data_IF_915651615611
#
_entry.id   IF_915651615611
#
_cell.length_a   1.000
_cell.length_b   1.000
_cell.length_c   1.000
_cell.angle_alpha   90.00
_cell.angle_beta   90.00
_cell.angle_gamma   90.00
#
_symmetry.space_group_name_H-M   'P 1'
#
loop_
_entity.id
_entity.type
_entity.pdbx_description
1 polymer ?
#
# COMPACT_ATOMS: atom_id res chain seq x y z
N UNK A 1 -23.23 11.46 5.29
CA UNK A 1 -21.96 11.48 6.15
C UNK A 1 -21.20 10.73 5.89
N UNK A 2 -19.86 11.15 5.86
CA UNK A 2 -19.20 9.83 6.47
C UNK A 2 -18.54 10.09 7.52
N UNK A 3 -17.63 8.27 7.66
CA UNK A 3 -17.55 8.09 8.95
C UNK A 3 -15.87 8.28 8.97
N UNK A 4 -15.16 8.31 7.68
CA UNK A 4 -13.70 8.57 7.51
C UNK A 4 -13.64 9.08 6.66
N UNK A 5 -12.42 10.61 6.45
CA UNK A 5 -12.15 11.40 5.16
C UNK A 5 -10.71 10.46 5.13
N UNK A 6 -10.47 10.25 3.96
CA UNK A 6 -8.73 10.12 4.10
C UNK A 6 -8.21 10.76 2.67
N UNK A 7 -6.94 11.09 2.82
CA UNK A 7 -6.72 12.08 2.38
C UNK A 7 -5.31 11.75 1.81
N UNK A 8 -5.12 11.09 0.49
CA UNK A 8 -4.25 10.87 -0.71
C UNK A 8 -4.24 9.28 -0.75
N UNK A 9 -4.57 9.18 -2.50
CA UNK A 9 -5.10 7.87 -2.86
C UNK A 9 -3.72 7.32 -3.14
N UNK A 10 -2.60 7.31 -2.21
CA UNK A 10 -1.64 6.71 -3.00
C UNK A 10 -1.89 5.15 -1.97
N UNK A 11 -0.66 4.15 -1.68
CA UNK A 11 -1.01 2.72 -1.29
C UNK A 11 -1.65 2.79 0.01
N UNK A 12 -0.72 3.36 0.83
CA UNK A 12 -1.50 4.04 2.15
C UNK A 12 -2.99 4.34 2.55
N UNK A 13 -3.20 5.36 1.52
CA UNK A 13 -4.48 6.05 1.67
C UNK A 13 -5.91 4.81 1.30
N UNK A 14 -5.25 4.36 -0.05
CA UNK A 14 -6.20 3.18 -0.70
C UNK A 14 -5.93 1.70 0.55
N UNK A 15 -5.17 1.47 1.00
CA UNK A 15 -5.25 0.69 1.98
C UNK A 15 -6.23 0.74 3.02
N UNK A 16 -5.88 2.13 3.82
CA UNK A 16 -7.10 2.25 4.30
C UNK A 16 -8.08 2.40 4.40
N UNK A 17 -8.54 2.87 3.00
CA UNK A 17 -10.06 2.87 2.52
C UNK A 17 -10.72 1.35 2.76
N UNK A 18 -9.62 0.40 2.30
CA UNK A 18 -10.23 -1.06 1.93
C UNK A 18 -10.04 -1.66 3.42
N UNK A 19 -9.48 -1.31 4.60
CA UNK A 19 -9.46 -1.61 5.93
C UNK A 19 -10.68 -0.95 6.45
N UNK A 20 -11.59 0.17 6.31
CA UNK A 20 -12.24 1.02 6.49
C UNK A 20 -13.23 0.33 6.34
N UNK A 21 -13.61 -0.28 4.13
CA UNK A 21 -14.51 -0.75 4.43
C UNK A 21 -14.81 -2.06 5.06
N UNK A 22 -13.60 -2.98 5.44
CA UNK A 22 -13.96 -4.24 5.79
C UNK A 22 -14.24 -4.15 7.76
N UNK A 23 -14.28 -2.74 7.99
CA UNK A 23 -14.59 -2.38 9.39
C UNK A 23 -16.22 -1.83 9.59
N UNK A 24 -16.85 -1.82 8.20
CA UNK A 24 -18.42 -1.19 7.56
C UNK A 24 -18.42 0.15 7.49
N UNK A 25 -17.01 0.94 7.58
CA UNK A 25 -16.98 2.15 7.99
C UNK A 25 -17.19 3.00 6.45
N UNK A 26 -17.88 4.26 6.38
CA UNK A 26 -18.09 4.67 5.20
C UNK A 26 -17.27 5.67 4.94
N UNK A 27 -16.10 5.65 4.26
CA UNK A 27 -15.19 6.59 3.54
C UNK A 27 -15.51 7.10 2.31
N UNK A 28 -14.64 8.36 2.06
CA UNK A 28 -14.29 9.18 1.09
C UNK A 28 -12.64 9.47 0.73
N UNK A 29 -12.62 9.15 -0.10
CA UNK A 29 -10.45 8.94 -0.38
C UNK A 29 -10.25 9.88 -1.44
N UNK A 30 -9.89 11.13 -1.05
CA UNK A 30 -9.14 12.12 -1.93
C UNK A 30 -8.43 11.91 -2.18
N UNK A 31 -7.91 12.03 -3.80
CA UNK A 31 -5.80 12.67 -4.14
C UNK A 31 -6.37 14.10 -4.92
N UNK A 32 -5.06 14.71 -4.83
CA UNK A 32 -4.91 15.78 -5.84
C UNK A 32 -4.35 15.58 -7.02
N UNK A 33 -4.56 14.34 -7.15
CA UNK A 33 -3.40 13.67 -8.58
C UNK A 33 -4.91 12.93 -9.30
N UNK A 34 -4.34 13.13 -10.90
CA UNK A 34 -5.67 11.72 -11.32
C UNK A 34 -4.48 10.77 -11.62
N UNK A 35 -5.69 9.60 -11.48
CA UNK A 35 -4.34 7.97 -11.81
C UNK A 35 -4.97 7.82 -12.89
N UNK A 36 -3.90 6.96 -13.55
CA UNK A 36 -2.62 6.51 -13.14
C UNK A 36 -1.44 7.78 -13.24
N UNK A 37 -0.62 8.07 -12.27
CA UNK A 37 0.05 8.79 -11.63
C UNK A 37 1.44 8.09 -11.57
N UNK A 38 2.62 8.77 -12.17
CA UNK A 38 3.83 8.62 -11.27
C UNK A 38 4.21 8.93 -9.69
N UNK A 39 4.86 8.49 -8.90
CA UNK A 39 5.74 9.32 -8.24
C UNK A 39 6.99 8.66 -8.17
N UNK A 40 7.94 9.11 -8.12
CA UNK A 40 9.29 8.94 -7.37
C UNK A 40 9.75 8.43 -6.21
N UNK A 41 10.04 7.16 -6.22
CA UNK A 41 9.83 5.93 -4.76
C UNK A 41 10.46 4.87 -5.51
N UNK A 42 10.91 3.74 -4.61
CA UNK A 42 11.68 2.37 -4.58
C UNK A 42 10.60 1.73 -5.68
N UNK A 43 10.54 1.03 -5.80
CA UNK A 43 9.12 0.22 -6.73
C UNK A 43 9.33 -1.23 -6.27
N UNK A 44 10.09 -1.62 -5.40
CA UNK A 44 10.46 -2.66 -4.46
C UNK A 44 9.43 -3.11 -3.58
N UNK A 45 8.11 -4.30 -3.52
CA UNK A 45 7.40 -4.09 -2.33
C UNK A 45 7.91 -4.79 -1.47
N UNK A 46 7.74 -4.73 -0.30
CA UNK A 46 8.11 -5.16 0.65
C UNK A 46 7.22 -6.18 1.48
N UNK A 47 8.39 -7.08 2.45
CA UNK A 47 7.33 -7.85 2.83
C UNK A 47 6.40 -7.66 3.49
N UNK A 48 5.82 -6.96 3.96
CA UNK A 48 4.56 -6.79 4.55
C UNK A 48 3.84 -6.38 4.06
N UNK A 49 3.99 -5.65 2.87
CA UNK A 49 2.91 -4.51 1.71
C UNK A 49 2.17 -6.46 0.94
N UNK A 50 3.54 -7.19 0.81
CA UNK A 50 2.72 -8.54 0.24
C UNK A 50 2.06 -9.12 1.28
N UNK A 51 2.83 -9.06 2.42
CA UNK A 51 1.60 -10.05 3.66
C UNK A 51 0.00 -9.10 3.32
N UNK A 52 -0.37 -7.64 3.35
CA UNK A 52 -1.19 -7.17 3.18
C UNK A 52 -1.78 -7.39 2.06
N UNK A 53 -1.56 -7.75 1.17
CA UNK A 53 -2.13 -7.61 -0.32
C UNK A 53 -2.87 -9.34 -0.16
N UNK A 54 -2.30 -10.21 0.48
CA UNK A 54 -2.72 -11.42 0.76
C UNK A 54 -3.89 -11.27 1.77
N UNK A 55 -3.61 -10.76 2.39
CA UNK A 55 -4.76 -10.30 4.02
C UNK A 55 -5.90 -9.83 3.05
N UNK A 56 -5.68 -8.82 2.42
CA UNK A 56 -7.18 -8.42 1.51
C UNK A 56 -7.48 -9.25 0.03
N UNK A 57 -6.86 -10.11 -0.05
CA UNK A 57 -7.23 -10.99 -1.34
C UNK A 57 -6.93 -10.18 -2.44
N UNK A 58 -6.12 -9.60 -2.43
CA UNK A 58 -5.50 -8.22 -3.58
C UNK A 58 -4.18 -9.19 -4.50
N UNK A 59 -3.68 -10.53 -4.28
CA UNK A 59 -2.47 -10.90 -3.96
C UNK A 59 -2.34 -11.61 -5.55
N UNK A 60 -3.16 -12.15 -6.12
CA UNK A 60 -3.76 -12.80 -7.63
C UNK A 60 -3.40 -11.56 -8.49
N UNK A 61 -4.18 -10.16 -8.20
CA UNK A 61 -4.54 -9.09 -9.10
C UNK A 61 -3.14 -8.40 -9.06
N UNK A 62 -3.10 -8.56 -7.89
CA UNK A 62 -0.99 -7.74 -7.94
C UNK A 62 0.16 -8.60 -8.89
N UNK A 63 -0.14 -10.24 -8.97
CA UNK A 63 0.68 -11.06 -10.12
C UNK A 63 0.38 -10.75 -11.57
N UNK A 64 -0.80 -10.14 -11.92
CA UNK A 64 -1.20 -9.79 -13.03
C UNK A 64 -0.58 -8.38 -13.77
N UNK A 65 0.27 -8.08 -12.57
CA UNK A 65 0.90 -6.65 -13.11
C UNK A 65 1.95 -6.74 -13.47
N UNK A 66 2.21 -5.20 -14.56
CA UNK A 66 3.34 -5.57 -15.36
C UNK A 66 4.49 -5.26 -13.68
N UNK A 67 5.43 -6.07 -13.99
CA UNK A 67 6.23 -6.24 -13.06
C UNK A 67 7.42 -7.25 -12.61
N UNK A 68 8.39 -7.54 -12.16
CA UNK A 68 9.34 -8.31 -11.71
C UNK A 68 9.07 -8.95 -10.40
N UNK A 69 9.15 -10.30 -10.72
CA UNK A 69 9.25 -11.10 -9.54
C UNK A 69 10.81 -11.11 -8.81
N UNK A 70 10.70 -11.09 -7.26
CA UNK A 70 12.11 -11.21 -6.77
C UNK A 70 12.13 -12.57 -6.20
N UNK A 71 12.95 -13.32 -6.50
CA UNK A 71 13.48 -14.96 -5.30
C UNK A 71 14.50 -14.57 -4.81
N UNK A 72 15.34 -13.86 -5.13
CA UNK A 72 16.56 -13.25 -4.18
C UNK A 72 17.40 -12.18 -4.43
N UNK A 73 17.58 -11.95 -3.07
CA UNK A 73 17.81 -10.49 -2.89
C UNK A 73 19.54 -10.37 -2.58
N UNK A 74 20.84 -10.18 -3.03
CA UNK A 74 21.57 -9.93 -3.30
C UNK A 74 22.66 -8.26 -2.12
N UNK A 75 23.60 -9.21 -1.07
CA UNK A 75 23.82 -7.75 -0.78
C UNK A 75 25.38 -7.95 -1.02
N UNK A 76 26.09 -6.77 -1.33
CA UNK A 76 27.71 -6.87 -1.61
C UNK A 76 27.86 -5.29 -0.57
N UNK A 77 29.24 -5.38 -0.04
CA UNK A 77 30.50 -4.60 0.04
C UNK A 77 30.52 -4.12 -0.92
N UNK A 78 31.67 -2.69 -0.61
CA UNK A 78 32.43 -2.30 -1.27
C UNK A 78 33.86 -2.71 -1.49
N UNK A 79 34.29 -4.09 -0.41
CA UNK A 79 35.39 -5.06 -0.48
C UNK A 79 35.13 -5.91 -1.91
N UNK A 80 33.96 -6.39 -2.48
CA UNK A 80 33.41 -6.91 -3.44
C UNK A 80 32.59 -7.75 -3.13
N UNK A 81 32.96 -8.41 -1.74
CA UNK A 81 32.06 -9.94 -1.30
C UNK A 81 30.47 -9.17 -1.18
N UNK A 82 30.26 -10.52 -1.11
CA UNK A 82 28.52 -10.25 -1.44
C UNK A 82 27.78 -11.95 -1.00
N UNK A 83 26.70 -11.53 -0.59
CA UNK A 83 26.17 -13.01 0.02
C UNK A 83 24.65 -12.96 -0.70
N UNK A 84 23.71 -13.98 -0.99
CA UNK A 84 22.35 -14.62 -1.40
C UNK A 84 21.30 -14.55 -0.49
N UNK A 85 20.69 -13.96 -0.50
CA UNK A 85 19.34 -14.31 0.55
C UNK A 85 17.93 -14.72 -0.60
N UNK A 86 17.87 -16.07 -0.56
CA UNK A 86 16.98 -16.71 -1.31
C UNK A 86 15.33 -16.91 -0.77
N UNK A 87 14.46 -16.03 -1.30
CA UNK A 87 13.18 -16.00 -0.76
C UNK A 87 12.99 -17.90 -1.20
N UNK A 88 12.89 -18.47 -0.25
CA UNK A 88 12.31 -19.72 -0.16
C UNK A 88 10.85 -20.34 -0.22
N UNK A 89 10.56 -20.98 -0.96
CA UNK A 89 8.87 -21.96 -0.46
C UNK A 89 9.29 -22.16 1.06
N UNK A 90 7.91 -21.99 1.69
CA UNK A 90 7.94 -21.95 2.80
C UNK A 90 6.82 -22.14 3.52
N UNK A 91 6.04 -23.47 3.92
CA UNK A 91 4.81 -24.10 4.59
C UNK A 91 4.44 -22.72 5.79
N UNK A 92 5.37 -22.41 5.87
CA UNK A 92 5.05 -21.56 7.32
C UNK A 92 4.00 -19.91 6.56
N UNK A 93 2.75 -20.07 6.47
CA UNK A 93 2.25 -18.42 5.99
C UNK A 93 2.74 -17.45 6.22
N UNK A 94 3.44 -17.30 7.18
CA UNK A 94 3.97 -15.95 8.03
C UNK A 94 5.91 -15.56 7.11
N UNK A 95 5.97 -16.67 6.25
CA UNK A 95 7.34 -16.54 5.47
C UNK A 95 6.70 -15.86 3.85
N UNK A 96 7.55 -15.05 3.62
CA UNK A 96 7.48 -14.22 2.27
C UNK A 96 8.27 -15.39 1.82
N UNK A 97 7.61 -15.75 0.28
CA UNK A 97 8.20 -16.89 -0.50
C UNK A 97 8.61 -16.23 -2.23
N UNK A 98 8.24 -14.90 -2.32
CA UNK A 98 8.44 -14.06 -3.24
C UNK A 98 8.20 -12.44 -3.11
N UNK A 99 8.98 -12.13 -3.62
CA UNK A 99 8.67 -10.51 -3.46
C UNK A 99 8.61 -9.79 -4.80
N UNK A 100 8.07 -8.65 -5.31
CA UNK A 100 7.84 -8.00 -6.62
C UNK A 100 8.46 -6.53 -6.79
N UNK A 101 8.98 -6.21 -7.81
CA UNK A 101 9.37 -4.92 -8.08
C UNK A 101 7.85 -4.15 -8.65
N UNK A 102 7.12 -3.33 -8.47
CA UNK A 102 6.21 -2.93 -9.82
C UNK A 102 6.07 -1.45 -9.57
N UNK A 103 6.29 -0.78 -10.86
CA UNK A 103 6.27 0.35 -10.78
C UNK A 103 5.20 1.20 -10.22
N UNK A 104 5.47 2.13 -9.75
CA UNK A 104 4.24 3.05 -8.38
C UNK A 104 3.55 3.77 -9.37
N UNK A 105 3.24 3.63 -10.71
CA UNK A 105 2.57 4.51 -11.32
C UNK A 105 1.24 3.11 -11.88
N UNK A 106 1.73 1.56 -11.57
CA UNK A 106 1.10 0.59 -11.94
C UNK A 106 0.21 0.44 -10.93
N UNK A 107 1.13 0.04 -9.44
CA UNK A 107 0.65 -0.39 -8.37
C UNK A 107 -0.20 0.42 -7.14
N UNK A 108 -0.46 1.83 -7.45
CA UNK A 108 -0.84 2.80 -7.24
C UNK A 108 -2.24 3.20 -7.23
N UNK A 109 -2.20 2.65 -8.79
CA UNK A 109 -3.32 3.12 -9.71
C UNK A 109 -4.21 1.54 -9.26
N UNK A 110 -3.66 0.44 -9.35
CA UNK A 110 -3.98 -0.64 -8.97
C UNK A 110 -4.73 -0.76 -7.39
N UNK A 111 -4.37 -0.01 -6.91
CA UNK A 111 -4.99 -0.22 -5.63
C UNK A 111 -6.15 0.77 -5.26
N UNK A 112 -6.03 2.33 -6.02
CA UNK A 112 -6.94 3.00 -5.83
C UNK A 112 -8.11 2.67 -6.60
N UNK A 113 -8.29 1.94 -8.10
CA UNK A 113 -9.12 1.26 -8.28
C UNK A 113 -9.87 0.01 -7.71
N UNK A 114 -8.87 -0.43 -6.75
CA UNK A 114 -9.78 -1.31 -5.22
C UNK A 114 -10.45 -0.66 -4.15
N UNK A 115 -9.96 0.33 -3.93
CA UNK A 115 -10.42 1.46 -3.59
C UNK A 115 -11.26 2.20 -3.92
N UNK A 116 -11.52 2.58 -5.53
CA UNK A 116 -12.59 2.95 -5.75
C UNK A 116 -14.05 2.17 -6.18
N UNK A 117 -14.20 0.87 -5.92
CA UNK A 117 -14.70 -0.28 -6.12
C UNK A 117 -15.79 0.13 -5.30
N UNK A 118 -15.42 0.47 -3.44
CA UNK A 118 -16.38 0.31 -2.63
C UNK A 118 -16.21 1.47 -1.49
N UNK A 119 -15.44 2.41 -1.99
CA UNK A 119 -15.73 3.58 -1.46
C UNK A 119 -15.65 4.81 -2.56
N UNK A 120 -16.31 5.99 -2.24
CA UNK A 120 -16.45 7.06 -2.69
C UNK A 120 -14.83 7.85 -2.83
N UNK A 121 -14.82 7.95 -3.90
CA UNK A 121 -13.11 8.79 -4.97
C UNK A 121 -13.50 10.11 -5.01
N UNK A 122 -12.45 11.02 -4.87
CA UNK A 122 -12.62 12.20 -5.75
C UNK A 122 -11.00 12.65 -6.21
N UNK A 123 -10.57 12.47 -7.34
CA UNK A 123 -8.85 12.71 -7.82
C UNK A 123 -9.06 14.39 -8.08
N UNK A 124 -8.42 14.78 -8.39
CA UNK A 124 -8.08 16.06 -8.70
C UNK A 124 -8.57 17.19 -7.80
N UNK A 125 -8.80 16.58 -6.14
CA UNK A 125 -9.11 17.26 -4.99
C UNK A 125 -8.54 17.66 -4.03
N UNK A 126 -7.64 19.01 -4.04
CA UNK A 126 -6.70 19.83 -3.24
C UNK A 126 -6.91 20.07 -1.94
N UNK A 127 -7.23 19.14 -0.72
CA UNK A 127 -7.00 19.43 0.73
C UNK A 127 -6.14 20.48 0.98
N UNK A 128 -6.66 22.11 1.17
CA UNK A 128 -5.76 22.57 1.84
C UNK A 128 -5.30 22.83 3.61
N UNK A 129 -6.55 22.77 3.97
CA UNK A 129 -6.60 22.72 5.51
C UNK A 129 -7.69 22.23 6.16
N UNK A 130 -7.40 21.57 7.06
CA UNK A 130 -7.99 20.98 8.35
C UNK A 130 -8.24 21.60 9.67
N UNK A 131 -9.38 22.14 9.96
CA UNK A 131 -9.85 22.89 11.39
C UNK A 131 -10.53 21.77 12.08
N UNK A 132 -10.58 21.64 13.33
CA UNK A 132 -10.89 20.77 14.55
C UNK A 132 -11.74 21.61 15.48
N UNK A 133 -12.89 20.80 15.34
CA UNK A 133 -13.31 21.85 16.88
C UNK A 133 -13.04 20.37 18.24
N UNK A 134 -12.35 19.22 17.49
CA UNK A 134 -12.09 18.63 18.69
C UNK A 134 -10.83 17.62 18.68
N UNK A 135 -9.81 17.62 19.10
CA UNK A 135 -8.54 16.62 19.25
C UNK A 135 -8.04 15.89 20.44
N UNK A 136 -9.24 14.58 20.35
CA UNK A 136 -8.51 13.61 21.33
C UNK A 136 -7.18 13.44 20.74
N UNK A 137 -5.73 13.83 21.75
CA UNK A 137 -4.35 13.17 21.77
C UNK A 137 -4.26 11.39 21.80
N UNK A 138 -4.15 10.60 21.49
CA UNK A 138 -3.52 9.32 22.36
C UNK A 138 -2.72 9.31 22.74
N UNK A 139 -3.43 9.00 24.50
CA UNK A 139 -2.27 9.49 25.74
C UNK A 139 -1.44 7.80 25.51
N UNK A 140 -0.20 8.43 25.93
CA UNK A 140 0.82 6.94 25.52
C UNK A 140 0.47 6.99 27.34
N UNK A 141 0.23 5.53 27.23
CA UNK A 141 0.14 4.57 28.24
C UNK A 141 1.92 4.32 28.31
N UNK A 142 1.93 4.89 29.20
CA UNK A 142 3.26 4.61 30.30
C UNK A 142 2.99 3.02 30.88
N UNK A 143 3.54 1.78 30.45
CA UNK A 143 3.39 1.16 31.06
C UNK A 143 5.15 0.04 30.87
#
# INVERSE_FOLDING_TARGET
MYDVIIVGGGPAGATAALYAHREGLKSLLVDKAIFPRDKICGDALSGKTVRIMRELELIDGLEQLDGSDINRITFGSPSHSQFDIHLKDSQNPRHITKGYVIPRQIFDHYLFQKAHQICETREGFTVKAVSYTHLTLPTKSSG
#
